data_IF_042458783328
#
_entry.id   IF_042458783328
#
_cell.length_a   1.000
_cell.length_b   1.000
_cell.length_c   1.000
_cell.angle_alpha   90.00
_cell.angle_beta   90.00
_cell.angle_gamma   90.00
#
_symmetry.space_group_name_H-M   'P 1'
#
loop_
_entity.id
_entity.type
_entity.pdbx_description
1 polymer ?
#
# COMPACT_ATOMS: atom_id res chain seq x y z
N UNK A 1 -20.10 -23.25 4.27
CA UNK A 1 -18.81 -22.45 4.33
C UNK A 1 -18.45 -21.60 5.32
N UNK A 2 -18.66 -21.42 6.64
CA UNK A 2 -18.72 -19.82 6.97
C UNK A 2 -17.19 -19.19 7.45
N UNK A 3 -16.97 -18.21 7.03
CA UNK A 3 -16.06 -16.81 7.24
C UNK A 3 -15.65 -17.07 9.30
N UNK A 4 -14.93 -18.07 9.50
CA UNK A 4 -14.21 -18.16 10.31
C UNK A 4 -12.84 -17.86 10.96
N UNK A 5 -12.07 -17.53 9.80
CA UNK A 5 -10.88 -17.34 10.18
C UNK A 5 -10.13 -16.03 10.05
N UNK A 6 -10.97 -15.01 8.95
CA UNK A 6 -9.87 -13.61 8.93
C UNK A 6 -10.84 -12.67 9.96
N UNK A 7 -11.43 -12.19 10.32
CA UNK A 7 -12.14 -11.18 10.49
C UNK A 7 -11.88 -10.91 12.30
N UNK A 8 -10.97 -11.71 12.83
CA UNK A 8 -11.26 -12.00 14.42
C UNK A 8 -9.60 -11.17 15.09
N UNK A 9 -8.84 -11.04 14.47
CA UNK A 9 -7.61 -10.61 14.67
C UNK A 9 -7.27 -8.67 15.11
N UNK A 10 -8.26 -8.07 14.71
CA UNK A 10 -8.23 -6.44 14.81
C UNK A 10 -8.85 -5.60 15.76
N UNK A 11 -9.52 -6.48 16.68
CA UNK A 11 -10.85 -5.64 17.47
C UNK A 11 -9.84 -5.92 19.37
N UNK A 12 -9.04 -7.21 19.33
CA UNK A 12 -8.90 -7.38 20.97
C UNK A 12 -7.67 -6.34 20.97
N UNK A 13 -6.83 -5.89 20.69
CA UNK A 13 -6.08 -5.03 20.81
C UNK A 13 -6.26 -3.39 21.01
N UNK A 14 -7.35 -3.08 20.71
CA UNK A 14 -7.65 -1.38 20.92
C UNK A 14 -7.82 -1.61 22.50
N UNK A 15 -8.80 -2.28 23.37
CA UNK A 15 -8.92 -2.06 24.82
C UNK A 15 -7.30 -2.77 25.62
N UNK A 16 -6.78 -3.68 25.01
CA UNK A 16 -5.52 -3.35 25.54
C UNK A 16 -4.19 -2.54 25.61
N UNK A 17 -4.37 -1.84 24.23
CA UNK A 17 -3.87 -0.71 24.41
C UNK A 17 -4.07 0.60 25.02
N UNK A 18 -5.20 0.60 25.39
CA UNK A 18 -5.45 1.55 26.36
C UNK A 18 -5.51 1.13 28.09
N UNK A 19 -5.04 -0.27 28.42
CA UNK A 19 -4.89 -0.13 29.85
C UNK A 19 -3.72 -0.25 30.19
N UNK A 20 -2.37 0.14 28.75
CA UNK A 20 -0.58 -0.11 28.68
C UNK A 20 -0.40 1.11 28.81
N UNK A 21 -1.08 2.69 28.82
CA UNK A 21 -1.24 4.29 28.97
C UNK A 21 -0.52 4.58 30.08
N UNK A 22 -0.93 4.01 31.44
CA UNK A 22 -0.86 3.97 33.07
C UNK A 22 0.53 4.26 33.26
N UNK A 23 1.43 3.06 32.66
CA UNK A 23 2.53 2.75 33.33
C UNK A 23 4.12 2.64 32.63
N UNK A 24 4.09 3.15 31.33
CA UNK A 24 5.19 3.15 31.02
C UNK A 24 5.93 4.91 30.96
N UNK A 25 6.75 4.50 31.98
CA UNK A 25 8.28 5.42 31.98
C UNK A 25 8.83 6.19 30.92
N UNK A 26 9.15 7.16 31.04
CA UNK A 26 9.48 8.17 29.62
C UNK A 26 10.98 7.24 28.97
N UNK A 27 11.46 6.96 29.68
CA UNK A 27 12.49 5.70 28.94
C UNK A 27 12.09 4.69 27.95
N UNK A 28 10.67 4.50 28.07
CA UNK A 28 10.25 3.50 27.08
C UNK A 28 9.59 4.02 25.97
N UNK A 29 9.46 5.49 26.40
CA UNK A 29 8.71 6.43 25.04
C UNK A 29 10.17 6.90 23.90
N UNK A 30 11.11 6.70 24.79
CA UNK A 30 12.43 7.00 24.12
C UNK A 30 12.59 5.87 23.44
N UNK A 31 12.66 4.96 23.35
CA UNK A 31 12.98 3.55 23.38
C UNK A 31 12.12 3.19 22.25
N UNK A 32 10.98 3.61 22.32
CA UNK A 32 9.83 3.39 21.51
C UNK A 32 9.60 4.42 19.76
N UNK A 33 10.00 5.59 20.07
CA UNK A 33 10.48 6.44 19.28
C UNK A 33 11.27 6.06 18.15
N UNK A 34 12.50 5.84 18.87
CA UNK A 34 13.80 4.85 18.11
C UNK A 34 13.26 4.05 17.22
N UNK A 35 12.97 3.26 17.44
CA UNK A 35 12.41 2.03 17.21
C UNK A 35 11.14 2.02 16.01
N UNK A 36 10.21 2.95 16.64
CA UNK A 36 9.08 3.56 15.20
C UNK A 36 10.09 4.37 14.30
N UNK A 37 10.68 5.09 14.58
CA UNK A 37 11.84 5.91 13.12
C UNK A 37 12.16 4.98 12.72
N UNK A 38 12.91 3.95 13.11
CA UNK A 38 13.52 2.97 12.16
C UNK A 38 13.09 1.91 11.61
N UNK A 39 11.56 1.95 11.74
CA UNK A 39 10.61 0.99 10.72
C UNK A 39 9.54 1.82 10.16
N UNK A 40 9.82 2.90 10.00
CA UNK A 40 8.72 4.13 9.74
C UNK A 40 8.96 3.78 8.08
N UNK A 41 7.81 3.40 7.39
CA UNK A 41 8.19 2.82 6.08
C UNK A 41 7.95 4.40 4.79
N UNK A 42 8.27 4.66 3.97
CA UNK A 42 8.17 5.36 3.11
C UNK A 42 6.66 5.60 2.48
N UNK A 43 5.87 6.75 2.50
CA UNK A 43 4.81 6.62 1.87
C UNK A 43 4.85 6.28 0.41
N UNK A 44 4.59 5.16 -0.04
CA UNK A 44 4.39 4.99 -1.45
C UNK A 44 4.15 5.78 -2.28
N UNK A 45 4.14 6.20 -3.86
CA UNK A 45 4.42 6.93 -4.66
C UNK A 45 3.00 6.44 -5.36
N UNK A 46 1.72 7.24 -5.61
CA UNK A 46 0.86 6.76 -5.77
C UNK A 46 0.48 7.54 -7.40
N UNK A 47 -0.37 6.85 -8.59
CA UNK A 47 -0.39 7.45 -9.62
C UNK A 47 -2.19 6.92 -9.93
N UNK A 48 -2.85 8.26 -10.63
CA UNK A 48 -4.26 7.98 -10.92
C UNK A 48 -4.23 7.72 -12.43
N UNK A 49 -4.84 6.60 -13.02
CA UNK A 49 -5.40 6.25 -14.28
C UNK A 49 -5.76 7.46 -14.90
N UNK A 50 -5.60 7.51 -16.03
CA UNK A 50 -6.57 8.92 -17.07
C UNK A 50 -6.96 8.19 -18.85
N UNK A 51 -7.93 8.40 -19.10
CA UNK A 51 -8.53 7.88 -20.36
C UNK A 51 -7.91 8.22 -22.14
N UNK A 52 -7.16 9.43 -21.44
CA UNK A 52 -7.07 10.54 -22.52
C UNK A 52 -7.19 10.14 -24.26
N UNK A 53 -8.24 10.48 -24.76
CA UNK A 53 -9.17 9.83 -25.97
C UNK A 53 -8.70 9.40 -27.56
N UNK A 54 -7.23 9.58 -27.36
CA UNK A 54 -6.56 9.13 -28.76
C UNK A 54 -5.43 7.83 -27.97
N UNK A 55 -5.54 7.75 -26.99
CA UNK A 55 -4.22 6.49 -26.48
C UNK A 55 -4.41 6.17 -24.96
N UNK A 56 -5.43 5.99 -24.79
CA UNK A 56 -5.73 5.24 -22.96
C UNK A 56 -4.28 5.03 -22.39
N UNK A 57 -4.35 5.34 -21.22
CA UNK A 57 -3.07 4.75 -20.34
C UNK A 57 -3.08 3.39 -20.36
N UNK A 58 -1.72 2.94 -20.55
CA UNK A 58 -1.73 1.04 -19.97
C UNK A 58 -0.54 1.08 -19.39
N UNK A 59 -0.18 -0.23 -18.38
CA UNK A 59 0.81 -0.56 -17.08
C UNK A 59 2.12 -0.11 -18.30
N UNK A 60 1.97 -0.10 -19.41
CA UNK A 60 3.20 -0.09 -19.62
C UNK A 60 3.79 1.48 -20.18
N UNK A 61 3.31 1.86 -20.68
CA UNK A 61 3.07 3.68 -20.68
C UNK A 61 2.94 3.96 -19.31
N UNK A 62 3.01 3.74 -18.42
CA UNK A 62 3.14 4.47 -16.84
C UNK A 62 4.46 3.81 -16.30
N UNK A 63 4.43 2.61 -16.57
CA UNK A 63 6.41 2.11 -16.68
C UNK A 63 7.34 2.86 -17.24
N UNK A 64 7.53 3.32 -18.16
CA UNK A 64 8.07 4.33 -19.02
C UNK A 64 8.28 5.31 -18.47
N UNK A 65 6.78 6.37 -18.30
CA UNK A 65 6.92 7.42 -18.02
C UNK A 65 7.72 7.02 -16.00
N UNK A 66 7.42 6.19 -15.37
CA UNK A 66 7.73 6.30 -14.11
C UNK A 66 9.44 5.98 -13.74
N UNK A 67 9.69 4.45 -14.89
CA UNK A 67 10.70 4.29 -14.77
C UNK A 67 12.14 4.15 -15.99
N UNK A 68 11.27 5.04 -17.00
CA UNK A 68 12.28 4.70 -18.41
C UNK A 68 12.09 3.57 -18.94
N UNK A 69 11.18 2.42 -18.80
CA UNK A 69 11.17 1.01 -19.73
C UNK A 69 10.28 0.36 -19.22
N UNK A 70 9.35 0.86 -20.08
CA UNK A 70 8.17 -0.06 -20.39
C UNK A 70 8.07 -1.07 -19.71
N UNK A 71 9.15 -2.28 -19.82
CA UNK A 71 8.94 -3.33 -19.30
C UNK A 71 9.04 -3.86 -18.27
N UNK A 72 9.01 -2.81 -17.20
CA UNK A 72 8.86 -2.96 -15.76
C UNK A 72 7.58 -2.94 -15.63
N UNK A 73 6.83 -2.84 -16.79
CA UNK A 73 5.13 -2.90 -16.60
C UNK A 73 4.82 -4.15 -15.24
N UNK A 74 5.42 -5.23 -15.29
CA UNK A 74 5.51 -5.81 -14.23
C UNK A 74 5.59 -6.28 -12.83
N UNK A 75 5.94 -4.95 -12.57
CA UNK A 75 6.91 -4.56 -10.78
C UNK A 75 5.32 -3.66 -11.00
N UNK A 76 5.05 -2.63 -11.50
CA UNK A 76 3.81 -1.90 -11.11
C UNK A 76 2.29 -3.38 -10.95
N UNK A 77 2.39 -4.37 -11.43
CA UNK A 77 0.91 -5.25 -11.76
C UNK A 77 1.21 -6.15 -10.08
N UNK A 78 2.63 -6.44 -9.89
CA UNK A 78 2.77 -6.97 -8.72
C UNK A 78 2.46 -6.62 -7.01
N UNK A 79 2.76 -5.42 -7.71
CA UNK A 79 2.76 -3.84 -6.36
C UNK A 79 1.09 -3.83 -6.45
N UNK A 80 0.24 -4.15 -7.36
CA UNK A 80 -0.96 -3.81 -7.34
C UNK A 80 -2.25 -4.99 -7.25
N UNK A 81 -1.52 -6.49 -7.37
CA UNK A 81 -2.18 -7.77 -7.54
C UNK A 81 -3.42 -8.08 -7.22
N UNK A 82 -3.77 -7.38 -5.71
CA UNK A 82 -4.79 -7.60 -5.17
C UNK A 82 -5.98 -6.06 -5.41
N UNK A 83 -6.09 -5.43 -6.90
CA UNK A 83 -6.85 -4.47 -7.01
C UNK A 83 -6.90 -4.63 -8.67
N UNK A 84 -5.74 -5.16 -9.52
CA UNK A 84 -5.28 -6.03 -11.04
C UNK A 84 -5.67 -6.89 -10.75
N UNK A 85 -7.41 -7.20 -11.13
CA UNK A 85 -7.08 -9.11 -11.37
C UNK A 85 -6.57 -9.38 -12.79
N UNK A 86 -7.01 -8.26 -13.32
CA UNK A 86 -6.08 -8.66 -15.40
C UNK A 86 -5.44 -7.85 -15.81
N UNK A 87 -4.31 -7.69 -15.87
CA UNK A 87 -3.26 -6.85 -16.13
C UNK A 87 -2.93 -5.74 -17.40
N UNK A 88 -3.73 -6.46 -18.46
CA UNK A 88 -4.82 -6.12 -19.62
C UNK A 88 -5.83 -5.13 -19.37
N UNK A 89 -6.36 -4.89 -18.12
CA UNK A 89 -7.13 -3.75 -18.04
C UNK A 89 -7.33 -3.59 -16.44
N UNK A 90 -7.11 -1.79 -17.05
CA UNK A 90 -6.94 -0.69 -16.06
C UNK A 90 -7.92 0.66 -15.97
N UNK A 91 -8.44 0.67 -14.96
CA UNK A 91 -9.99 1.41 -15.16
C UNK A 91 -9.58 2.86 -14.66
N UNK A 92 -10.45 4.22 -15.74
CA UNK A 92 -10.10 5.72 -15.34
C UNK A 92 -9.79 5.48 -13.73
N UNK A 93 -9.55 6.67 -13.40
CA UNK A 93 -9.55 7.33 -11.85
C UNK A 93 -8.87 6.00 -10.78
N UNK A 94 -8.65 5.19 -11.48
CA UNK A 94 -7.73 4.18 -10.45
C UNK A 94 -6.60 4.64 -9.77
N UNK A 95 -6.20 4.20 -8.68
CA UNK A 95 -4.67 4.54 -8.22
C UNK A 95 -3.86 3.48 -7.72
N UNK A 96 -2.94 3.55 -8.50
CA UNK A 96 -1.79 2.42 -8.55
C UNK A 96 -1.03 2.75 -8.01
N UNK A 97 -0.43 2.06 -7.28
CA UNK A 97 0.61 1.94 -6.19
C UNK A 97 1.97 2.13 -7.38
N UNK A 98 3.25 3.10 -7.29
CA UNK A 98 4.15 3.03 -7.69
C UNK A 98 5.42 2.31 -6.75
N UNK A 99 5.86 1.39 -6.99
CA UNK A 99 7.23 0.83 -5.96
C UNK A 99 8.24 1.59 -5.86
#
# INVERSE_FOLDING_TARGET
MPKFFVDLKMNKNKKMFALIFRFTSFSYLFYLSSIICLYAQPKPKTYNVWVWQENGDCLWKIAEKFYGDGRKWKIIYEANKNEIKDPRKIYPKQKLIIP
#
